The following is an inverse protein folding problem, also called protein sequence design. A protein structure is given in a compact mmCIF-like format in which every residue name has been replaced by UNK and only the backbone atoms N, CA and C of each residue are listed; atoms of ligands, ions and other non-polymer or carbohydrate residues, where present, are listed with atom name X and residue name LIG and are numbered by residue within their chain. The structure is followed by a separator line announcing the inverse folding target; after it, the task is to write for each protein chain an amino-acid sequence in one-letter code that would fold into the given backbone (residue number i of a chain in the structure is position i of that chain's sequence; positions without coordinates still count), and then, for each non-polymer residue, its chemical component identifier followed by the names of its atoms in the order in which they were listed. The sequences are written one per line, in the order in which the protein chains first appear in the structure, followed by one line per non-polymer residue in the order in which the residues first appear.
data_IF_683202549685
#
_entry.id   IF_683202549685
#
_cell.length_a   1.000
_cell.length_b   1.000
_cell.length_c   1.000
_cell.angle_alpha   90.00
_cell.angle_beta   90.00
_cell.angle_gamma   90.00
#
_symmetry.space_group_name_H-M   'P 1'
#
loop_
_entity.id
_entity.type
_entity.pdbx_description
1 polymer ?
#
# COMPACT_ATOMS: atom_id res chain seq x y z
N UNK A 1 -11.35 1.97 -26.80
CA UNK A 1 -11.60 2.69 -25.44
C UNK A 1 -10.28 2.62 -24.47
N UNK A 2 -9.57 3.67 -24.57
CA UNK A 2 -8.06 3.83 -23.74
C UNK A 2 -8.97 4.04 -22.39
N UNK A 3 -8.58 3.68 -21.81
CA UNK A 3 -8.59 3.04 -20.05
C UNK A 3 -8.38 4.81 -19.17
N UNK A 4 -8.80 5.59 -18.05
CA UNK A 4 -8.89 6.24 -17.17
C UNK A 4 -7.46 6.39 -16.77
N UNK A 5 -6.63 6.98 -16.51
CA UNK A 5 -5.30 6.74 -15.46
C UNK A 5 -6.08 6.75 -14.22
N UNK A 6 -5.28 5.82 -13.23
CA UNK A 6 -5.71 5.71 -11.79
C UNK A 6 -4.54 5.18 -11.05
N UNK A 7 -5.07 5.44 -9.56
CA UNK A 7 -4.09 5.15 -8.41
C UNK A 7 -3.92 3.83 -8.16
N UNK A 8 -2.60 3.50 -8.19
CA UNK A 8 -2.44 1.88 -8.17
C UNK A 8 -1.61 1.94 -7.10
N UNK A 9 -1.57 1.32 -5.52
CA UNK A 9 -1.19 1.33 -4.26
C UNK A 9 0.28 0.40 -4.35
N UNK A 10 1.16 0.33 -4.33
CA UNK A 10 2.42 -0.12 -4.52
C UNK A 10 2.84 -0.93 -3.29
N UNK A 11 2.47 -1.29 -2.64
CA UNK A 11 2.62 -2.09 -1.19
C UNK A 11 3.65 -2.89 -0.94
N UNK A 12 3.95 -3.99 -2.30
CA UNK A 12 4.58 -4.76 -2.32
C UNK A 12 5.88 -4.76 -2.93
N UNK A 13 5.91 -3.18 -3.40
CA UNK A 13 7.29 -2.70 -3.64
C UNK A 13 8.12 -2.63 -2.62
N UNK A 14 6.88 -1.29 -1.56
CA UNK A 14 7.63 -0.54 -0.40
C UNK A 14 7.95 -1.48 0.69
N UNK A 15 7.17 -2.97 0.77
CA UNK A 15 7.39 -3.68 1.32
C UNK A 15 8.83 -4.59 1.27
N UNK A 16 9.00 -4.68 -0.29
CA UNK A 16 10.60 -5.19 -0.24
C UNK A 16 12.05 -4.79 -0.31
N UNK A 17 11.58 -3.08 -1.13
CA UNK A 17 12.35 -2.25 -0.18
C UNK A 17 13.00 -1.85 1.59
N UNK A 18 12.11 -2.15 1.90
CA UNK A 18 12.33 -2.51 3.50
C UNK A 18 12.59 -3.51 4.73
N UNK A 19 12.68 -4.38 3.65
CA UNK A 19 12.77 -5.73 4.08
C UNK A 19 11.89 -6.87 4.67
N UNK A 20 10.25 -5.84 4.75
CA UNK A 20 9.23 -6.71 5.25
C UNK A 20 9.12 -8.04 4.53
N UNK A 21 8.78 -9.07 4.89
CA UNK A 21 8.80 -10.24 4.15
C UNK A 21 6.90 -10.65 4.61
N UNK A 22 6.13 -10.30 5.46
CA UNK A 22 5.34 -11.23 5.76
C UNK A 22 4.23 -10.14 5.98
N UNK A 23 2.73 -10.15 6.11
CA UNK A 23 1.71 -9.68 6.50
C UNK A 23 1.64 -9.74 8.14
N UNK A 24 2.15 -10.52 8.72
CA UNK A 24 2.40 -10.33 10.44
C UNK A 24 2.85 -9.34 10.54
N UNK A 25 4.32 -9.13 9.92
CA UNK A 25 5.12 -8.37 10.66
C UNK A 25 4.58 -6.96 9.83
N UNK A 26 4.05 -6.56 9.12
CA UNK A 26 3.52 -5.31 8.62
C UNK A 26 1.95 -5.16 10.01
N UNK A 27 1.41 -6.02 10.13
CA UNK A 27 0.61 -6.02 10.81
C UNK A 27 0.47 -5.40 12.49
N UNK A 28 1.78 -6.24 13.03
CA UNK A 28 2.41 -5.94 14.17
C UNK A 28 2.83 -4.52 14.43
N UNK A 29 3.59 -4.22 13.34
CA UNK A 29 3.99 -2.72 12.62
C UNK A 29 2.91 -1.70 12.91
N UNK A 30 1.87 -1.86 11.66
CA UNK A 30 0.86 -1.03 11.70
C UNK A 30 -0.45 -1.02 12.43
N UNK A 31 -0.61 -1.97 13.49
CA UNK A 31 -1.74 -2.30 13.88
C UNK A 31 -3.22 -2.63 12.76
N UNK A 32 -2.71 -2.62 11.14
CA UNK A 32 -3.95 -2.69 10.71
C UNK A 32 -4.13 -4.27 10.60
N UNK A 33 -5.42 -4.49 10.45
CA UNK A 33 -5.90 -5.66 10.21
C UNK A 33 -5.51 -6.32 8.52
N UNK A 34 -5.09 -7.85 8.89
CA UNK A 34 -4.79 -8.69 8.02
C UNK A 34 -5.40 -8.56 6.84
N UNK A 35 -6.91 -8.47 7.00
CA UNK A 35 -7.88 -8.24 5.66
C UNK A 35 -7.20 -6.90 5.08
N UNK A 36 -7.36 -5.82 6.03
CA UNK A 36 -6.74 -4.55 5.27
C UNK A 36 -5.23 -4.70 4.45
N UNK A 37 -4.72 -5.49 5.19
CA UNK A 37 -3.29 -5.27 4.52
C UNK A 37 -3.32 -6.37 3.28
N UNK A 38 -3.95 -7.73 3.41
CA UNK A 38 -4.32 -8.45 2.09
C UNK A 38 -4.86 -7.39 0.76
N UNK A 39 -6.09 -6.83 1.20
CA UNK A 39 -6.72 -5.53 0.45
C UNK A 39 -6.03 -4.78 -0.29
N UNK A 40 -4.79 -3.85 0.15
CA UNK A 40 -3.57 -2.94 -0.04
C UNK A 40 -2.99 -3.95 -1.01
N UNK A 41 -2.28 -5.31 -0.91
CA UNK A 41 -1.33 -6.17 -1.33
C UNK A 41 -2.32 -6.22 -3.06
N UNK A 42 -3.56 -6.38 -2.87
CA UNK A 42 -3.96 -7.05 -4.03
C UNK A 42 -4.15 -5.96 -5.30
N UNK A 43 -3.45 -4.95 -5.22
CA UNK A 43 -3.12 -3.79 -6.22
C UNK A 43 -4.44 -3.37 -7.38
N UNK A 44 -5.77 -3.99 -7.21
CA UNK A 44 -6.95 -3.48 -7.53
C UNK A 44 -7.55 -2.51 -6.60
N UNK A 45 -7.04 -1.94 -5.49
CA UNK A 45 -7.96 -0.92 -4.50
C UNK A 45 -6.92 0.39 -5.04
N UNK A 46 -8.80 0.87 -5.49
CA UNK A 46 -8.24 2.32 -6.35
C UNK A 46 -8.73 3.05 -5.19
N UNK A 47 -9.14 2.75 -3.89
CA UNK A 47 -9.41 3.83 -2.62
C UNK A 47 -9.50 3.07 -0.91
N UNK A 48 -8.11 4.12 -0.53
CA UNK A 48 -7.87 3.61 0.62
C UNK A 48 -8.06 4.63 1.47
N UNK A 49 -8.71 4.49 2.53
CA UNK A 49 -8.71 5.81 3.47
C UNK A 49 -7.33 6.13 3.80
N UNK A 50 -7.38 7.92 4.03
CA UNK A 50 -6.02 8.71 4.34
C UNK A 50 -5.32 7.63 5.74
N UNK A 51 -5.82 7.69 6.74
CA UNK A 51 -5.64 6.64 8.05
C UNK A 51 -4.72 5.58 7.99
N UNK A 52 -5.06 5.07 6.77
CA UNK A 52 -4.72 3.57 6.28
C UNK A 52 -3.10 3.46 5.95
N UNK A 53 -3.07 5.04 4.58
CA UNK A 53 -1.61 5.02 4.44
C UNK A 53 -1.07 6.19 5.17
N UNK A 54 -1.35 6.64 6.09
CA UNK A 54 -0.76 7.37 7.01
C UNK A 54 -0.06 6.47 7.95
N UNK A 55 -0.76 5.51 8.22
CA UNK A 55 -0.13 3.68 9.29
C UNK A 55 0.75 3.48 8.39
N UNK A 56 0.23 3.29 7.20
CA UNK A 56 1.45 2.44 6.33
C UNK A 56 2.78 3.13 5.99
N UNK A 57 3.19 4.49 5.72
CA UNK A 57 3.88 5.27 5.61
C UNK A 57 4.71 5.10 6.46
N UNK A 58 4.44 5.34 8.00
CA UNK A 58 4.81 5.50 9.14
C UNK A 58 5.69 4.27 9.46
N UNK A 59 4.54 3.25 9.61
CA UNK A 59 5.48 1.54 9.94
C UNK A 59 6.39 1.50 8.70
N UNK A 60 6.41 2.02 7.75
CA UNK A 60 7.37 1.64 6.18
C UNK A 60 8.50 2.86 5.94
N UNK A 61 8.48 3.58 6.75
CA UNK A 61 9.33 4.84 6.62
C UNK A 61 9.53 5.37 5.25
N UNK A 62 7.95 5.86 4.57
CA UNK A 62 8.15 5.67 3.55
C UNK A 62 7.49 7.37 3.53
N UNK A 63 7.61 8.10 2.28
CA UNK A 63 6.51 9.09 1.64
C UNK A 63 5.00 8.27 0.94
N UNK A 64 4.08 9.11 1.15
CA UNK A 64 2.60 8.79 0.23
C UNK A 64 2.74 8.59 -1.10
N UNK A 65 4.32 9.28 -1.81
CA UNK A 65 4.51 9.12 -3.21
C UNK A 65 5.53 7.64 -3.23
N UNK A 66 5.96 7.57 -2.06
CA UNK A 66 6.55 5.87 -2.52
C UNK A 66 5.70 4.91 -2.56
N UNK A 67 4.11 4.89 -2.07
CA UNK A 67 3.41 4.01 -1.68
C UNK A 67 2.29 4.16 -3.13
N UNK A 68 1.57 5.52 -3.49
CA UNK A 68 1.09 5.31 -4.47
C UNK A 68 1.82 6.17 -5.85
N UNK A 69 0.87 5.30 -6.70
CA UNK A 69 1.44 5.27 -8.18
C UNK A 69 0.58 5.41 -9.10
N UNK A 70 0.60 6.61 -10.29
CA UNK A 70 -0.01 7.18 -10.92
C UNK A 70 0.11 5.93 -11.94
N UNK A 71 -0.80 4.86 -12.63
CA UNK A 71 -0.64 4.14 -13.77
C UNK A 71 -1.64 5.03 -14.91
N UNK A 72 -1.14 4.55 -16.52
CA UNK A 72 -1.58 5.24 -17.72
C UNK A 72 -2.64 4.07 -17.99
N UNK A 73 -3.86 4.23 -18.16
CA UNK A 73 -4.91 3.12 -18.66
C UNK A 73 -4.33 2.59 -20.40
#
# INVERSE_FOLDING_TARGET
MSQAPYIEIDLHRVMRDREIKTIEQLKDMTGLSRKAISHALNKKQHRMHTDTIAKLCAALDCSVGDLLILRKG
#
